data_IF_608726641720
#
_entry.id   IF_608726641720
#
_cell.length_a   1.000
_cell.length_b   1.000
_cell.length_c   1.000
_cell.angle_alpha   90.00
_cell.angle_beta   90.00
_cell.angle_gamma   90.00
#
_symmetry.space_group_name_H-M   'P 1'
#
loop_
_entity.id
_entity.type
_entity.pdbx_description
1 polymer ?
#
# COMPACT_ATOMS: atom_id res chain seq x y z
N UNK A 1 -2.18 -13.80 -11.65
CA UNK A 1 -3.83 -13.74 -10.26
C UNK A 1 -3.70 -12.34 -10.11
N UNK A 2 -2.70 -11.51 -10.53
CA UNK A 2 -2.73 -9.85 -10.15
C UNK A 2 -3.50 -9.05 -10.91
N UNK A 3 -4.45 -9.31 -12.16
CA UNK A 3 -5.38 -8.49 -13.13
C UNK A 3 -6.50 -8.33 -12.26
N UNK A 4 -6.97 -9.24 -11.60
CA UNK A 4 -8.71 -9.18 -11.14
C UNK A 4 -8.06 -8.60 -9.98
N UNK A 5 -7.47 -8.94 -8.76
CA UNK A 5 -7.67 -8.26 -7.71
C UNK A 5 -7.23 -6.21 -7.73
N UNK A 6 -6.58 -5.96 -8.97
CA UNK A 6 -6.12 -4.72 -8.94
C UNK A 6 -7.49 -4.08 -9.51
N UNK A 7 -8.49 -4.85 -10.45
CA UNK A 7 -9.44 -3.97 -10.81
C UNK A 7 -10.34 -3.81 -10.32
N UNK A 8 -10.54 -5.18 -8.70
CA UNK A 8 -11.47 -4.98 -8.13
C UNK A 8 -11.10 -4.35 -6.82
N UNK A 9 -10.28 -4.25 -6.32
CA UNK A 9 -9.58 -3.65 -4.82
C UNK A 9 -8.65 -2.62 -5.03
N UNK A 10 -8.06 -2.21 -6.47
CA UNK A 10 -7.05 -1.13 -6.19
C UNK A 10 -7.61 0.24 -6.30
N UNK A 11 -6.81 0.99 -5.13
CA UNK A 11 -7.19 1.84 -5.04
C UNK A 11 -6.09 2.78 -5.51
N UNK A 12 -6.56 4.34 -6.12
CA UNK A 12 -5.29 5.31 -6.16
C UNK A 12 -4.91 5.82 -4.77
N UNK A 13 -3.30 6.04 -4.96
CA UNK A 13 -2.92 6.71 -3.89
C UNK A 13 -1.46 7.73 -4.53
N UNK A 14 -1.01 8.78 -3.94
CA UNK A 14 0.14 9.58 -4.54
C UNK A 14 1.43 9.25 -3.84
N UNK A 15 2.05 8.58 -4.13
CA UNK A 15 3.36 8.36 -3.31
C UNK A 15 4.51 9.02 -4.22
N UNK A 16 4.87 10.31 -3.44
CA UNK A 16 5.84 11.29 -3.91
C UNK A 16 5.39 12.34 -4.74
N UNK A 17 4.23 12.27 -4.84
CA UNK A 17 3.86 13.28 -5.58
C UNK A 17 3.44 12.23 -7.41
N UNK A 18 3.77 10.63 -7.23
CA UNK A 18 3.68 10.41 -8.39
C UNK A 18 2.62 9.19 -8.23
N UNK A 19 1.16 9.29 -9.15
CA UNK A 19 0.05 8.40 -8.76
C UNK A 19 0.32 7.19 -9.18
N UNK A 20 0.09 5.96 -7.99
CA UNK A 20 0.31 5.04 -7.97
C UNK A 20 -1.13 4.32 -7.54
N UNK A 21 -1.10 2.38 -8.07
CA UNK A 21 -2.28 2.03 -7.48
C UNK A 21 -1.86 1.09 -5.96
N UNK A 22 -2.63 0.96 -5.65
CA UNK A 22 -2.40 0.70 -4.31
C UNK A 22 -3.42 -0.36 -3.68
N UNK A 23 -3.15 -1.42 -2.77
CA UNK A 23 -4.28 -2.40 -2.08
C UNK A 23 -4.14 -2.46 -0.95
N UNK A 24 -5.28 -1.61 -0.01
CA UNK A 24 -5.34 -1.69 1.58
C UNK A 24 -4.75 -2.77 1.90
N UNK A 25 -3.75 -3.68 2.66
CA UNK A 25 -3.82 -5.04 2.84
C UNK A 25 -4.78 -5.49 3.86
N UNK A 26 -5.75 -4.97 4.52
CA UNK A 26 -7.28 -5.16 4.89
C UNK A 26 -8.43 -5.46 3.74
N UNK A 27 -7.93 -5.43 2.51
CA UNK A 27 -8.52 -6.09 1.72
C UNK A 27 -7.83 -7.60 1.24
N UNK A 28 -6.52 -7.78 1.49
CA UNK A 28 -5.65 -8.97 1.48
C UNK A 28 -5.61 -9.86 2.60
N UNK A 29 -5.90 -9.22 3.55
CA UNK A 29 -5.88 -9.86 4.68
C UNK A 29 -7.51 -10.68 5.04
N UNK A 30 -7.93 -11.39 4.36
CA UNK A 30 -9.03 -12.10 4.89
C UNK A 30 -8.94 -13.31 6.14
N UNK A 31 -7.92 -13.43 6.66
CA UNK A 31 -7.40 -13.88 7.81
C UNK A 31 -6.51 -12.94 8.48
N UNK A 32 -7.12 -13.29 9.68
CA UNK A 32 -6.96 -12.41 11.15
C UNK A 32 -6.95 -11.35 11.30
N UNK A 33 -7.19 -10.83 12.59
CA UNK A 33 -6.92 -9.34 13.40
C UNK A 33 -5.63 -8.98 12.93
N UNK A 34 -5.64 -8.15 12.17
CA UNK A 34 -4.23 -7.08 12.37
C UNK A 34 -4.33 -6.28 13.85
N UNK A 35 -4.03 -6.89 14.84
CA UNK A 35 -3.84 -5.87 15.99
C UNK A 35 -2.68 -4.77 15.99
N UNK A 36 -3.07 -3.68 14.85
CA UNK A 36 -1.60 -2.91 15.15
C UNK A 36 -2.68 -1.57 14.81
N UNK A 37 -2.69 -0.57 14.91
CA UNK A 37 -3.31 0.91 14.57
C UNK A 37 -2.98 1.44 13.51
N UNK A 38 -2.06 0.92 12.51
CA UNK A 38 -0.91 1.19 11.96
C UNK A 38 -1.67 0.41 10.03
N UNK A 39 -1.74 1.32 9.51
CA UNK A 39 -2.26 1.40 8.01
C UNK A 39 -1.44 0.44 7.21
N UNK A 40 -1.54 -0.32 6.56
CA UNK A 40 -0.54 -0.63 5.78
C UNK A 40 -0.77 -1.10 3.94
N UNK A 41 -0.18 -0.98 2.75
CA UNK A 41 -0.86 -0.75 1.73
C UNK A 41 0.16 -1.33 0.83
N UNK A 42 -0.73 -2.12 0.21
CA UNK A 42 0.58 -3.39 -0.97
C UNK A 42 0.60 -2.40 -2.88
N UNK A 43 1.70 -2.42 -2.90
CA UNK A 43 2.07 -1.03 -3.70
C UNK A 43 2.08 -2.36 -5.07
N UNK A 44 1.36 -1.58 -5.80
CA UNK A 44 0.87 -2.95 -7.11
C UNK A 44 1.84 -1.87 -8.70
N UNK A 45 1.80 -1.09 -8.06
CA UNK A 45 2.70 -0.29 -9.62
C UNK A 45 4.25 -0.92 -9.59
N UNK A 46 4.36 -1.22 -10.98
CA UNK A 46 6.24 -1.79 -11.00
C UNK A 46 7.04 -0.53 -11.34
N UNK A 47 7.71 -1.33 -10.58
CA UNK A 47 8.81 -0.65 -10.35
C UNK A 47 9.51 0.44 -9.22
N UNK A 48 8.37 0.85 -8.16
CA UNK A 48 8.40 1.57 -7.12
C UNK A 48 9.48 0.93 -6.39
N UNK A 49 9.89 1.59 -5.37
CA UNK A 49 10.81 1.27 -4.67
C UNK A 49 10.55 2.14 -3.33
N UNK A 50 10.28 1.53 -2.12
CA UNK A 50 9.62 2.22 -1.32
C UNK A 50 10.63 3.05 -0.10
N UNK A 51 10.94 3.81 0.39
CA UNK A 51 12.13 5.04 1.36
C UNK A 51 11.17 5.22 2.45
N UNK A 52 11.59 5.54 3.79
CA UNK A 52 10.83 5.80 4.87
C UNK A 52 11.26 7.21 5.02
N UNK A 53 11.46 7.76 4.04
CA UNK A 53 11.03 9.24 3.51
C UNK A 53 9.48 9.45 2.62
N UNK A 54 9.24 8.22 1.96
CA UNK A 54 7.91 8.74 1.46
C UNK A 54 6.64 9.38 1.94
N UNK A 55 6.41 10.28 1.02
CA UNK A 55 4.41 10.90 1.49
C UNK A 55 3.66 10.15 0.65
N UNK A 56 2.83 9.65 1.40
CA UNK A 56 2.16 8.60 0.78
C UNK A 56 0.40 9.33 1.12
N UNK A 57 0.04 10.37 -0.03
CA UNK A 57 -1.77 10.14 -0.25
C UNK A 57 -2.46 9.63 -0.35
N UNK A 58 -3.58 9.47 0.34
CA UNK A 58 -3.96 8.19 0.08
C UNK A 58 -5.76 8.24 0.75
N UNK A 59 -6.99 8.25 -0.22
CA UNK A 59 -8.09 8.63 0.56
C UNK A 59 -8.19 10.30 0.70
N UNK A 60 -7.24 11.00 0.44
CA UNK A 60 -7.00 12.65 0.76
C UNK A 60 -6.78 12.88 1.83
N UNK A 61 -5.92 11.91 2.66
CA UNK A 61 -5.22 12.44 3.66
C UNK A 61 -3.54 11.66 3.52
N UNK A 62 -2.88 12.69 4.12
CA UNK A 62 -1.45 12.10 4.20
C UNK A 62 -0.88 11.67 5.08
N UNK A 63 -0.03 11.13 4.75
CA UNK A 63 0.66 9.83 5.64
C UNK A 63 1.91 9.57 5.43
N UNK A 64 2.91 9.07 6.21
CA UNK A 64 4.33 9.19 5.85
C UNK A 64 4.51 7.13 6.18
N UNK A 65 5.51 7.05 5.46
CA UNK A 65 6.35 5.57 5.47
C UNK A 65 7.07 5.73 6.75
N UNK A 66 6.45 4.43 7.38
CA UNK A 66 7.33 4.31 8.91
C UNK A 66 8.01 3.15 8.77
N UNK A 67 7.48 1.75 7.92
CA UNK A 67 7.85 0.41 7.68
C UNK A 67 7.67 0.41 6.05
N UNK A 68 8.42 -0.81 5.69
CA UNK A 68 7.77 -1.23 4.57
C UNK A 68 8.82 -2.79 4.31
N UNK A 69 8.05 -3.57 3.67
CA UNK A 69 8.20 -5.36 4.04
C UNK A 69 7.92 -5.86 2.25
N UNK A 70 8.19 -7.32 1.84
CA UNK A 70 7.56 -7.18 0.75
C UNK A 70 6.21 -8.49 1.27
N UNK A 71 5.13 -8.40 0.27
CA UNK A 71 4.35 -9.33 0.10
C UNK A 71 4.36 -10.05 -1.18
N UNK A 72 4.13 -11.20 -1.32
CA UNK A 72 4.13 -11.90 -2.50
C UNK A 72 5.03 -11.25 -3.80
N UNK A 73 6.34 -11.07 -3.68
CA UNK A 73 7.09 -10.17 -4.18
C UNK A 73 6.76 -8.91 -4.30
N UNK A 74 5.86 -8.02 -4.03
CA UNK A 74 5.56 -6.54 -3.97
C UNK A 74 5.82 -6.09 -2.73
N UNK A 75 6.01 -4.30 -2.82
CA UNK A 75 6.16 -3.66 -1.43
C UNK A 75 5.34 -3.47 -0.96
N UNK A 76 4.89 -4.08 -0.17
CA UNK A 76 4.07 -3.33 1.09
C UNK A 76 4.15 -2.50 2.28
N UNK A 77 3.74 -1.26 2.05
CA UNK A 77 4.79 -0.18 2.99
C UNK A 77 3.54 0.00 4.08
N UNK A 78 4.12 0.45 5.19
CA UNK A 78 3.01 0.85 6.58
C UNK A 78 3.36 2.34 6.69
N UNK A 79 2.18 3.04 6.78
CA UNK A 79 1.77 4.69 6.97
C UNK A 79 1.32 4.90 7.92
N UNK A 80 1.58 6.19 8.76
CA UNK A 80 0.77 6.77 9.75
C UNK A 80 0.70 7.53 9.58
#
# INVERSE_FOLDING_TARGET
>A
MDAVTVNKMGKPATINGEPMIVIPAEFLEEMGPLSGTGRSLVVFTAGYRPRRSDVVIFEGEEFHLTRHERFNGKPRIFIE
#
